data_IF_947806414892
#
_entry.id   IF_947806414892
#
_cell.length_a   1.000
_cell.length_b   1.000
_cell.length_c   1.000
_cell.angle_alpha   90.00
_cell.angle_beta   90.00
_cell.angle_gamma   90.00
#
_symmetry.space_group_name_H-M   'P 1'
#
loop_
_entity.id
_entity.type
_entity.pdbx_description
1 polymer ?
#
# COMPACT_ATOMS: atom_id res chain seq x y z
N UNK A 1 24.31 0.57 -6.20
CA UNK A 1 25.10 1.51 -5.80
C UNK A 1 24.77 2.81 -5.09
N UNK A 2 23.61 3.60 -5.72
CA UNK A 2 22.97 4.30 -4.97
C UNK A 2 22.73 4.52 -3.54
N UNK A 3 22.50 3.29 -3.16
CA UNK A 3 21.74 2.62 -2.01
C UNK A 3 23.29 2.33 -0.72
N UNK A 4 24.21 2.25 -1.60
CA UNK A 4 25.58 2.02 -0.80
C UNK A 4 26.16 3.27 -0.78
N UNK A 5 25.98 3.93 -1.70
CA UNK A 5 26.90 5.20 -1.55
C UNK A 5 25.70 6.04 -0.59
N UNK A 6 24.44 5.83 -0.35
CA UNK A 6 23.64 6.83 0.73
C UNK A 6 23.76 6.10 2.25
N UNK A 7 24.27 4.35 2.53
CA UNK A 7 24.67 3.64 3.78
C UNK A 7 26.08 4.70 3.89
N UNK A 8 26.86 4.48 3.08
CA UNK A 8 28.37 5.28 3.47
C UNK A 8 28.28 6.74 3.56
N UNK A 9 27.34 7.22 3.64
CA UNK A 9 26.65 8.65 3.60
C UNK A 9 27.72 9.63 2.92
N UNK A 10 28.58 9.23 1.45
CA UNK A 10 28.95 9.63 0.65
C UNK A 10 28.28 10.65 -0.09
N UNK A 11 26.94 10.19 -0.29
CA UNK A 11 25.29 10.70 -1.03
C UNK A 11 24.79 10.97 0.29
N UNK A 12 23.47 11.90 -0.07
CA UNK A 12 22.21 12.53 1.04
C UNK A 12 21.35 11.40 1.18
N UNK A 13 21.38 10.91 2.36
CA UNK A 13 20.20 9.37 2.07
C UNK A 13 18.90 9.33 1.69
N UNK A 14 18.36 10.90 1.31
CA UNK A 14 17.40 10.55 0.57
C UNK A 14 17.01 10.36 -0.73
N UNK A 15 18.21 10.70 -1.08
CA UNK A 15 18.33 10.37 -2.67
C UNK A 15 17.84 8.92 -3.14
N UNK A 16 18.14 7.52 -2.38
CA UNK A 16 17.85 6.08 -2.96
C UNK A 16 16.35 6.33 -2.79
N UNK A 17 15.24 7.08 -2.08
CA UNK A 17 14.35 7.20 -2.08
C UNK A 17 13.58 7.72 -3.15
N UNK A 18 14.08 9.05 -3.24
CA UNK A 18 13.42 9.93 -4.41
C UNK A 18 13.62 9.23 -5.97
N UNK A 19 15.02 8.40 -6.18
CA UNK A 19 15.10 7.41 -7.23
C UNK A 19 14.12 6.10 -7.14
N UNK A 20 13.79 5.38 -6.07
CA UNK A 20 12.95 4.79 -6.12
C UNK A 20 11.43 4.90 -6.51
N UNK A 21 11.02 5.92 -6.00
CA UNK A 21 10.05 6.63 -6.41
C UNK A 21 10.04 7.06 -8.11
N UNK A 22 10.90 7.72 -8.62
CA UNK A 22 10.72 7.95 -9.75
C UNK A 22 11.21 6.57 -10.80
N UNK A 23 12.23 5.75 -10.47
CA UNK A 23 11.72 4.70 -10.65
C UNK A 23 10.58 3.90 -10.88
N UNK A 24 9.54 3.70 -10.02
CA UNK A 24 8.68 3.38 -10.04
C UNK A 24 7.68 3.44 -10.72
N UNK A 25 7.26 5.11 -10.82
CA UNK A 25 6.13 6.36 -11.72
C UNK A 25 6.58 5.98 -12.77
N UNK A 26 7.99 5.85 -13.61
CA UNK A 26 8.16 5.65 -14.86
C UNK A 26 8.14 4.06 -15.34
N UNK A 27 7.96 3.56 -14.52
CA UNK A 27 7.70 2.23 -15.17
C UNK A 27 6.20 1.26 -15.23
N UNK A 28 6.85 0.75 -15.93
CA UNK A 28 5.24 -0.61 -16.30
C UNK A 28 4.50 -1.35 -14.91
N UNK A 29 3.18 -1.42 -14.46
CA UNK A 29 3.05 -2.32 -13.47
C UNK A 29 4.01 -3.68 -13.61
N UNK A 30 4.32 -4.15 -14.32
CA UNK A 30 5.03 -5.35 -14.22
C UNK A 30 6.34 -5.73 -13.91
N UNK A 31 7.22 -4.70 -14.11
CA UNK A 31 8.40 -3.87 -13.99
C UNK A 31 8.34 -3.38 -12.34
N UNK A 32 7.18 -2.52 -11.61
CA UNK A 32 7.18 -2.25 -10.76
C UNK A 32 7.27 -3.02 -9.62
N UNK A 33 6.71 -4.73 -9.90
CA UNK A 33 6.49 -5.93 -9.13
C UNK A 33 8.19 -6.13 -8.82
N UNK A 34 9.04 -6.24 -10.02
CA UNK A 34 10.64 -6.61 -9.33
C UNK A 34 11.22 -5.59 -8.77
N UNK A 35 11.08 -4.07 -9.09
CA UNK A 35 11.65 -3.18 -8.54
C UNK A 35 11.16 -3.20 -6.81
N UNK A 36 9.49 -4.05 -6.58
CA UNK A 36 9.81 -3.90 -5.16
C UNK A 36 10.16 -5.09 -4.62
N UNK A 37 10.32 -6.09 -5.55
CA UNK A 37 11.06 -7.11 -5.05
C UNK A 37 12.58 -6.77 -4.17
N UNK A 38 12.73 -5.71 -5.13
CA UNK A 38 14.34 -5.13 -4.47
C UNK A 38 13.89 -4.43 -3.36
N UNK A 39 13.21 -3.47 -3.33
CA UNK A 39 12.65 -2.52 -1.88
C UNK A 39 12.08 -3.45 -0.64
N UNK A 40 11.68 -4.51 -1.06
CA UNK A 40 11.69 -5.48 0.17
C UNK A 40 12.91 -5.90 0.64
N UNK A 41 13.88 -6.62 -0.78
CA UNK A 41 15.20 -7.29 -0.26
C UNK A 41 16.23 -6.28 0.62
N UNK A 42 15.82 -5.12 0.50
CA UNK A 42 16.97 -3.61 1.16
C UNK A 42 15.85 -3.26 2.52
N UNK A 43 14.91 -3.58 3.19
CA UNK A 43 13.90 -3.11 3.92
C UNK A 43 15.11 -2.81 5.40
N UNK A 44 15.57 -3.75 5.68
CA UNK A 44 17.02 -3.74 6.78
C UNK A 44 17.89 -2.24 6.35
N UNK A 45 18.36 -1.95 5.16
CA UNK A 45 19.02 -1.26 5.40
C UNK A 45 18.32 0.18 5.29
N UNK A 46 16.99 0.08 4.26
CA UNK A 46 16.62 1.63 4.14
C UNK A 46 15.35 1.90 5.32
N UNK A 47 15.33 0.90 6.53
CA UNK A 47 14.64 0.99 7.48
C UNK A 47 15.74 1.70 8.36
N UNK A 48 17.01 1.72 8.43
CA UNK A 48 17.91 2.16 9.45
C UNK A 48 17.63 3.51 9.66
N UNK A 49 17.70 3.92 10.95
CA UNK A 49 16.78 5.44 11.44
C UNK A 49 17.40 6.87 11.01
N UNK A 50 18.57 6.43 10.10
CA UNK A 50 19.94 7.81 9.30
C UNK A 50 18.88 7.82 8.19
N UNK A 51 18.40 6.86 7.37
CA UNK A 51 17.51 6.60 5.91
C UNK A 51 16.82 7.11 6.04
N UNK A 52 15.65 6.02 6.91
CA UNK A 52 14.30 6.17 7.23
C UNK A 52 13.83 7.31 7.61
N UNK A 53 14.62 8.47 8.39
CA UNK A 53 14.07 9.79 9.04
C UNK A 53 14.14 10.58 7.72
N UNK A 54 15.10 10.55 7.02
CA UNK A 54 14.71 11.46 5.23
C UNK A 54 13.95 10.69 4.36
N UNK A 55 13.83 9.55 4.46
CA UNK A 55 12.86 8.50 3.19
C UNK A 55 11.60 8.29 3.37
N UNK A 56 10.94 8.29 4.95
CA UNK A 56 9.78 7.66 4.80
C UNK A 56 8.61 8.36 4.32
N UNK A 57 8.50 9.81 3.85
CA UNK A 57 7.54 10.47 4.05
C UNK A 57 7.47 9.87 1.99
N UNK A 58 8.81 9.87 1.28
CA UNK A 58 8.81 9.37 -0.25
C UNK A 58 8.76 7.97 -0.31
N UNK A 59 8.91 7.13 0.65
CA UNK A 59 8.54 5.86 0.75
C UNK A 59 6.82 5.40 0.95
N UNK A 60 6.42 6.03 1.74
CA UNK A 60 5.01 6.40 1.71
C UNK A 60 4.02 6.36 0.95
N UNK A 61 4.70 7.61 0.43
CA UNK A 61 3.74 8.27 -1.00
C UNK A 61 4.22 7.23 -2.31
N UNK A 62 5.02 6.76 -2.84
CA UNK A 62 5.38 5.52 -3.43
C UNK A 62 4.67 4.40 -3.25
N UNK A 63 4.70 4.10 -2.27
CA UNK A 63 3.75 2.59 -2.01
C UNK A 63 2.54 3.39 -2.29
N UNK A 64 1.37 4.31 -2.06
CA UNK A 64 -0.12 4.39 -1.89
C UNK A 64 0.14 4.97 -3.24
N UNK A 65 1.32 5.71 -4.30
CA UNK A 65 0.51 5.50 -5.58
C UNK A 65 0.73 4.08 -6.39
N UNK A 66 1.69 2.98 -5.76
CA UNK A 66 1.64 2.02 -6.46
C UNK A 66 0.36 1.17 -5.98
N UNK A 67 -0.23 1.21 -4.95
CA UNK A 67 -1.79 1.06 -4.87
C UNK A 67 -2.86 1.41 -5.33
N UNK A 68 -2.55 2.78 -5.81
CA UNK A 68 -3.73 3.49 -6.53
C UNK A 68 -3.60 2.75 -7.98
N UNK A 69 -2.14 2.62 -8.24
CA UNK A 69 -2.63 2.09 -9.65
C UNK A 69 -2.29 0.68 -10.10
N UNK A 70 -3.06 0.17 -8.75
CA UNK A 70 -3.42 -1.01 -8.93
C UNK A 70 -4.40 -1.94 -8.91
N UNK A 71 -4.87 -3.14 -9.97
CA UNK A 71 -6.59 -3.60 -10.28
C UNK A 71 -6.73 -4.06 -8.32
N UNK A 72 -7.93 -3.87 -7.80
CA UNK A 72 -7.97 -3.58 -6.81
C UNK A 72 -8.74 -5.35 -7.12
N UNK A 73 -8.95 -5.98 -8.27
CA UNK A 73 -9.29 -7.50 -8.36
C UNK A 73 -8.28 -8.39 -8.63
N UNK A 74 -6.98 -7.79 -9.66
CA UNK A 74 -6.49 -8.65 -10.04
C UNK A 74 -5.39 -8.88 -9.72
N UNK A 75 -4.82 -7.72 -8.32
CA UNK A 75 -3.43 -7.62 -8.09
C UNK A 75 -3.35 -7.74 -6.70
N UNK A 76 -4.61 -8.39 -6.00
CA UNK A 76 -4.26 -8.39 -4.17
C UNK A 76 -2.85 -8.91 -3.74
N UNK A 77 -2.44 -10.08 -4.85
CA UNK A 77 -1.46 -10.47 -4.17
C UNK A 77 0.08 -9.46 -3.76
N UNK A 78 -0.10 -8.72 -5.23
CA UNK A 78 1.00 -7.96 -4.78
C UNK A 78 0.73 -6.59 -3.64
N UNK A 79 -1.02 -5.29 -4.10
CA UNK A 79 -1.23 -5.05 -2.84
C UNK A 79 -1.11 -5.48 -1.26
N UNK A 80 -0.94 -7.02 -1.12
CA UNK A 80 -0.59 -7.61 0.38
C UNK A 80 0.81 -7.26 0.73
N UNK A 81 1.57 -7.88 -0.39
CA UNK A 81 2.74 -7.16 -0.24
C UNK A 81 3.16 -5.65 0.41
N UNK A 82 2.59 -5.34 -0.77
CA UNK A 82 3.04 -3.56 -0.13
C UNK A 82 2.38 -3.09 0.58
N UNK A 83 1.23 -4.03 1.34
CA UNK A 83 0.83 -3.33 2.63
C UNK A 83 2.02 -4.26 4.01
N UNK A 84 1.80 -5.08 3.78
CA UNK A 84 2.72 -5.72 4.19
C UNK A 84 3.90 -5.03 4.39
N UNK A 85 5.10 -4.64 3.53
CA UNK A 85 6.22 -4.13 3.84
C UNK A 85 5.68 -2.31 4.34
N UNK A 86 4.94 -1.94 4.03
CA UNK A 86 4.22 -0.77 5.07
C UNK A 86 4.38 -0.91 6.53
N UNK A 87 3.17 -2.32 7.06
CA UNK A 87 3.15 -2.61 8.13
C UNK A 87 4.78 -2.49 8.77
N UNK A 88 5.54 -3.40 8.50
CA UNK A 88 6.70 -3.58 8.74
C UNK A 88 7.82 -2.58 8.47
N UNK A 89 7.86 -1.52 7.51
CA UNK A 89 8.94 -0.68 7.82
C UNK A 89 8.63 0.38 8.27
N UNK A 90 7.19 0.73 8.68
CA UNK A 90 6.75 1.78 9.57
C UNK A 90 6.80 1.83 11.28
N UNK A 91 7.53 2.01 11.92
CA UNK A 91 7.55 1.55 13.31
C UNK A 91 6.16 2.08 14.36
N UNK A 92 5.59 0.90 14.91
CA UNK A 92 4.30 1.42 15.33
C UNK A 92 3.99 2.54 16.15
N UNK A 93 4.90 3.71 16.53
CA UNK A 93 5.03 4.97 17.21
C UNK A 93 4.77 6.37 15.95
N UNK A 94 5.00 5.81 14.66
CA UNK A 94 5.10 6.44 13.44
C UNK A 94 3.54 6.76 13.09
N UNK A 95 3.61 8.09 13.12
CA UNK A 95 1.98 8.86 13.31
C UNK A 95 1.39 8.62 11.96
N UNK A 96 2.44 8.75 10.99
CA UNK A 96 2.09 8.69 9.46
C UNK A 96 1.54 7.68 9.00
N UNK A 97 2.09 6.23 9.08
CA UNK A 97 1.27 4.57 9.65
C UNK A 97 0.30 4.58 10.21
N UNK A 98 -0.33 5.51 10.95
CA UNK A 98 -1.90 5.22 11.93
C UNK A 98 -3.02 5.75 11.41
N UNK A 99 -4.15 5.09 11.38
CA UNK A 99 -5.20 5.86 11.18
C UNK A 99 -5.43 7.07 12.61
N UNK A 100 -5.02 7.36 13.03
CA UNK A 100 -5.44 8.36 14.31
C UNK A 100 -7.03 9.20 14.12
N UNK A 101 -7.46 9.27 12.93
CA UNK A 101 -9.03 9.70 13.03
C UNK A 101 -9.65 8.47 12.90
N UNK A 102 -9.61 7.32 12.81
CA UNK A 102 -10.26 6.42 12.25
C UNK A 102 -11.37 6.41 11.55
N UNK A 103 -10.69 7.11 10.56
CA UNK A 103 -12.02 7.51 9.42
C UNK A 103 -11.96 6.61 8.26
N UNK A 104 -12.75 5.60 8.28
CA UNK A 104 -13.09 4.06 7.38
C UNK A 104 -13.30 4.76 6.00
N UNK A 105 -13.00 3.57 5.03
CA UNK A 105 -13.34 4.34 3.38
C UNK A 105 -14.91 4.06 3.14
N UNK A 106 -15.38 5.24 3.06
CA UNK A 106 -16.80 5.17 2.61
C UNK A 106 -16.95 4.99 1.18
N UNK A 107 -15.72 5.10 0.52
CA UNK A 107 -16.42 5.01 -1.34
C UNK A 107 -16.55 3.80 -1.58
N UNK A 108 -16.33 2.71 -0.60
CA UNK A 108 -16.71 1.26 -1.21
C UNK A 108 -18.30 0.53 -0.78
N UNK A 109 -18.80 1.65 -1.65
CA UNK A 109 -20.51 1.20 -1.54
C UNK A 109 -20.49 -0.40 -2.04
N UNK A 110 -21.04 -1.30 -1.38
CA UNK A 110 -21.76 -2.63 -2.06
C UNK A 110 -22.64 -2.17 -2.75
N UNK A 111 -23.17 -2.44 -3.44
CA UNK A 111 -24.68 -2.11 -4.62
C UNK A 111 -25.56 -3.78 -4.26
N UNK A 112 -26.74 -3.50 -3.59
CA UNK A 112 -27.25 -5.23 -3.66
C UNK A 112 -28.72 -4.84 -3.80
N UNK A 113 -29.46 -6.15 -4.07
CA UNK A 113 -30.95 -6.21 -4.59
C UNK A 113 -31.63 -5.64 -3.53
N UNK A 114 -32.68 -4.62 -3.49
CA UNK A 114 -33.80 -4.55 -2.63
C UNK A 114 -35.33 -5.20 -2.59
N UNK A 115 -34.84 -5.77 -3.60
CA UNK A 115 -36.54 -6.64 -4.09
C UNK A 115 -36.05 -7.75 -4.14
N UNK A 116 -37.08 -8.88 -3.41
CA UNK A 116 -36.60 -10.78 -3.97
C UNK A 116 -36.69 -10.75 -5.71
N UNK A 117 -35.76 -12.23 -5.53
CA UNK A 117 -35.90 -12.37 -7.07
C UNK A 117 -36.63 -13.69 -7.04
N UNK A 118 -37.13 -13.11 -8.14
CA UNK A 118 -38.74 -13.70 -9.20
C UNK A 118 -38.12 -15.56 -9.33
N UNK A 119 -39.33 -16.08 -8.52
CA UNK A 119 -38.25 -17.80 -8.51
C UNK A 119 -37.83 -18.50 -7.70
N UNK A 120 -37.00 -17.31 -6.98
CA UNK A 120 -35.57 -18.28 -6.15
C UNK A 120 -36.32 -18.13 -5.15
N UNK A 121 -36.35 -19.33 -4.61
CA UNK A 121 -36.39 -19.20 -2.73
C UNK A 121 -35.39 -18.94 -1.72
N UNK A 122 -35.67 -18.12 -1.81
CA UNK A 122 -34.43 -17.32 -0.51
C UNK A 122 -34.74 -16.54 0.55
N UNK A 123 -33.95 -16.01 1.55
CA UNK A 123 -34.59 -16.15 2.95
C UNK A 123 -34.24 -14.46 2.34
N UNK A 124 -35.05 -13.55 1.74
CA UNK A 124 -34.63 -11.98 1.54
C UNK A 124 -34.99 -11.17 2.84
N UNK A 125 -35.33 -11.41 3.91
CA UNK A 125 -35.30 -11.06 5.23
C UNK A 125 -33.90 -11.14 5.59
N UNK A 126 -33.33 -12.05 6.04
CA UNK A 126 -31.84 -12.41 6.29
C UNK A 126 -30.78 -11.76 5.39
N UNK A 127 -31.23 -11.58 4.01
CA UNK A 127 -30.82 -10.82 2.96
C UNK A 127 -30.72 -9.32 3.43
N UNK A 128 -31.69 -8.81 3.34
CA UNK A 128 -32.25 -7.24 4.07
C UNK A 128 -31.08 -7.13 4.85
N UNK A 129 -31.42 -7.98 5.91
CA UNK A 129 -30.59 -7.40 7.73
C UNK A 129 -29.35 -7.74 7.47
N UNK A 130 -28.61 -8.87 6.27
CA UNK A 130 -27.30 -8.90 6.49
C UNK A 130 -26.48 -7.85 5.41
N UNK A 131 -27.11 -7.10 4.55
CA UNK A 131 -26.61 -5.72 3.87
C UNK A 131 -27.02 -4.51 4.78
N UNK A 132 -27.84 -4.56 5.60
CA UNK A 132 -28.12 -3.19 6.14
C UNK A 132 -27.09 -2.93 7.32
N UNK A 133 -26.19 -3.72 7.70
CA UNK A 133 -25.16 -4.05 8.74
C UNK A 133 -23.85 -3.03 8.47
N UNK A 134 -23.83 -3.42 6.79
CA UNK A 134 -22.69 -2.24 6.31
C UNK A 134 -23.15 -1.36 5.83
#
# INVERSE_FOLDING_TARGET
>A
IVLYLCEKEHVEGGMIFQLLEDLTEMSTMKNCKDIFGYIESKQDILGKLELFARGKLVMLRTCNQLLRRLSKANDVVFCGRILMFLAHFFPLSERSAVNIKGVFNTSNETKYEKDPPDGIPVDFNFYKTFWSLQ
#
